data_IF_324256659440
#
_entry.id   IF_324256659440
#
_cell.length_a   1.000
_cell.length_b   1.000
_cell.length_c   1.000
_cell.angle_alpha   90.00
_cell.angle_beta   90.00
_cell.angle_gamma   90.00
#
_symmetry.space_group_name_H-M   'P 1'
#
loop_
_entity.id
_entity.type
_entity.pdbx_description
1 polymer ?
#
# COMPACT_ATOMS: atom_id res chain seq x y z
N UNK A 1 -31.89 -0.80 1.41
CA UNK A 1 -31.02 -0.49 0.55
C UNK A 1 -29.81 -0.81 1.10
N UNK A 2 -28.84 -1.44 1.32
CA UNK A 2 -27.41 -1.10 1.84
C UNK A 2 -26.69 -1.06 1.04
N UNK A 3 -26.03 0.30 1.01
CA UNK A 3 -24.87 0.59 0.24
C UNK A 3 -23.22 0.10 0.86
N UNK A 4 -22.90 -0.72 -0.01
CA UNK A 4 -21.67 -1.65 0.10
C UNK A 4 -20.45 -0.91 -0.68
N UNK A 5 -19.72 -0.38 0.57
CA UNK A 5 -18.47 0.72 0.64
C UNK A 5 -17.40 -0.42 0.64
N UNK A 6 -16.32 -0.45 -0.67
CA UNK A 6 -15.30 -0.87 -0.49
C UNK A 6 -13.85 -0.46 -0.40
N UNK A 7 -12.98 -1.17 0.53
CA UNK A 7 -11.76 -0.20 0.26
C UNK A 7 -10.78 -1.31 0.26
N UNK A 8 -9.32 -1.10 -0.60
CA UNK A 8 -8.32 -1.90 -1.17
C UNK A 8 -7.48 -0.81 -0.97
N UNK A 9 -6.24 -1.18 -0.51
CA UNK A 9 -5.29 -0.56 -0.16
C UNK A 9 -3.95 -0.42 -0.55
N UNK A 10 -3.22 0.65 -1.06
CA UNK A 10 -1.93 0.66 -1.59
C UNK A 10 -0.83 0.01 -0.66
N UNK A 11 0.24 -0.66 -1.35
CA UNK A 11 1.60 -1.03 -0.86
C UNK A 11 2.24 0.16 -1.86
N UNK A 12 2.91 0.89 -0.72
CA UNK A 12 4.32 1.82 -1.15
C UNK A 12 5.60 1.59 -0.51
N UNK A 13 5.98 0.80 -0.66
CA UNK A 13 7.28 0.57 -0.50
C UNK A 13 8.74 1.29 -0.72
N UNK A 14 8.66 2.27 0.11
CA UNK A 14 10.01 3.53 -0.13
C UNK A 14 10.98 3.05 0.53
N UNK A 15 12.15 2.38 -0.44
CA UNK A 15 12.89 2.18 0.16
C UNK A 15 14.23 3.06 0.39
N UNK A 16 14.76 4.19 1.60
CA UNK A 16 15.30 4.67 1.83
C UNK A 16 16.66 4.21 1.34
N UNK A 17 17.44 4.83 0.09
CA UNK A 17 18.08 4.46 -0.20
C UNK A 17 18.86 6.27 0.39
N UNK A 18 20.17 5.48 1.42
CA UNK A 18 20.97 6.39 1.67
C UNK A 18 22.68 6.06 0.73
N UNK A 19 23.00 7.10 -0.18
CA UNK A 19 23.98 7.27 -0.75
C UNK A 19 25.23 7.05 -0.37
N UNK A 20 26.20 6.30 -0.14
CA UNK A 20 27.66 6.45 -0.18
C UNK A 20 28.37 6.59 -1.25
N UNK A 21 29.40 7.30 -1.72
CA UNK A 21 29.84 7.60 -2.69
C UNK A 21 31.22 6.76 -2.64
N UNK A 22 31.17 6.23 -3.79
CA UNK A 22 32.53 5.49 -3.83
C UNK A 22 32.58 5.30 -5.40
N UNK A 23 33.27 6.48 -5.97
CA UNK A 23 33.40 6.84 -7.31
C UNK A 23 34.09 5.17 -8.47
N UNK A 24 32.69 5.76 -9.37
CA UNK A 24 32.96 4.63 -10.59
C UNK A 24 32.23 5.08 -11.86
N UNK A 25 32.71 5.31 -12.84
CA UNK A 25 31.83 5.43 -13.97
C UNK A 25 30.51 5.03 -14.14
N UNK A 26 29.32 5.79 -13.75
CA UNK A 26 27.74 5.28 -14.44
C UNK A 26 27.61 5.79 -15.87
N UNK A 27 27.47 4.21 -16.14
CA UNK A 27 26.60 4.45 -18.04
C UNK A 27 25.49 5.09 -17.64
N UNK A 28 25.11 5.81 -18.35
CA UNK A 28 23.51 6.95 -18.14
C UNK A 28 22.62 5.57 -18.78
N UNK A 29 21.91 5.15 -17.86
CA UNK A 29 20.54 4.01 -17.83
C UNK A 29 19.32 5.21 -18.62
N UNK A 30 19.73 4.78 -19.73
CA UNK A 30 18.43 5.37 -20.88
C UNK A 30 17.09 3.97 -20.00
N UNK A 31 16.64 4.84 -19.14
CA UNK A 31 14.77 4.00 -18.68
C UNK A 31 14.22 3.46 -20.32
N UNK A 32 14.49 2.79 -20.27
CA UNK A 32 13.03 2.04 -21.06
C UNK A 32 12.00 1.97 -20.45
N UNK A 33 10.53 2.96 -21.56
CA UNK A 33 9.40 2.45 -20.36
C UNK A 33 9.05 1.12 -21.10
N UNK A 34 9.73 0.45 -19.81
CA UNK A 34 9.12 -1.45 -20.07
C UNK A 34 7.48 -1.37 -18.73
N UNK A 35 6.62 -1.47 -19.26
CA UNK A 35 5.46 -1.83 -18.57
C UNK A 35 5.38 -3.67 -18.13
N UNK A 36 6.76 -4.07 -17.19
CA UNK A 36 6.95 -5.22 -16.62
C UNK A 36 6.20 -5.35 -14.92
N UNK A 37 4.84 -5.25 -15.58
CA UNK A 37 4.30 -6.19 -13.97
C UNK A 37 3.18 -5.14 -13.75
N UNK A 38 2.52 -4.47 -14.22
CA UNK A 38 1.41 -3.40 -13.98
C UNK A 38 1.35 -2.18 -13.40
N UNK A 39 2.91 -2.01 -13.54
CA UNK A 39 3.37 -0.47 -12.70
C UNK A 39 4.15 0.12 -13.75
N UNK A 40 3.51 1.70 -14.06
CA UNK A 40 4.15 2.62 -14.87
C UNK A 40 5.11 3.52 -14.30
N UNK A 41 6.08 3.35 -14.57
CA UNK A 41 6.54 4.96 -14.18
C UNK A 41 7.50 5.47 -15.25
N UNK A 42 7.40 7.26 -14.85
CA UNK A 42 7.50 8.19 -15.60
C UNK A 42 8.07 9.26 -15.47
N UNK A 43 8.85 9.65 -16.25
CA UNK A 43 9.63 11.15 -15.57
C UNK A 43 10.37 11.73 -16.66
N UNK A 44 10.87 13.08 -17.03
CA UNK A 44 11.41 13.92 -18.14
C UNK A 44 10.24 14.26 -19.42
N UNK A 45 10.85 13.87 -20.20
CA UNK A 45 10.37 14.02 -21.74
C UNK A 45 9.26 13.08 -22.25
N UNK A 46 9.51 11.83 -21.32
CA UNK A 46 8.23 10.65 -21.77
C UNK A 46 6.63 10.85 -20.74
N UNK A 47 6.69 11.26 -19.36
CA UNK A 47 6.20 11.91 -18.83
C UNK A 47 5.30 13.27 -19.38
N UNK A 48 5.82 13.93 -19.87
CA UNK A 48 5.26 15.54 -20.80
C UNK A 48 5.11 15.03 -21.80
N UNK A 49 5.25 13.96 -22.49
CA UNK A 49 4.29 13.66 -23.80
C UNK A 49 2.94 12.62 -23.35
N UNK A 50 3.14 11.96 -22.15
CA UNK A 50 1.86 11.30 -22.03
C UNK A 50 1.24 12.15 -21.10
N UNK A 51 1.45 13.05 -20.09
CA UNK A 51 0.24 14.41 -19.70
C UNK A 51 0.06 15.10 -20.42
N UNK A 52 0.37 15.51 -22.20
CA UNK A 52 -0.07 15.85 -23.34
C UNK A 52 -0.80 14.56 -24.11
N UNK A 53 0.06 14.03 -24.07
CA UNK A 53 -1.70 13.06 -25.38
C UNK A 53 -2.41 12.45 -24.53
N UNK A 54 -2.30 12.11 -23.12
CA UNK A 54 -3.06 11.55 -22.50
C UNK A 54 -3.78 9.74 -22.59
N UNK A 55 -2.70 8.82 -23.34
CA UNK A 55 -2.83 7.87 -24.13
C UNK A 55 -3.91 6.61 -23.29
N UNK A 56 -4.40 5.97 -24.02
CA UNK A 56 -5.28 4.92 -23.22
C UNK A 56 -4.10 3.64 -23.01
N UNK A 57 -4.30 3.72 -21.81
CA UNK A 57 -3.44 2.33 -21.30
C UNK A 57 -4.37 1.02 -20.53
N UNK A 58 -3.69 -0.35 -21.44
CA UNK A 58 -4.81 -1.21 -21.07
C UNK A 58 -4.13 -2.30 -19.52
N UNK A 59 -4.60 -2.20 -18.75
CA UNK A 59 -4.07 -2.82 -17.50
C UNK A 59 -4.04 -4.50 -18.01
N UNK A 60 -2.87 -5.23 -17.57
CA UNK A 60 -3.16 -6.50 -17.84
C UNK A 60 -4.28 -7.46 -17.61
N UNK A 61 -4.97 -6.93 -15.93
CA UNK A 61 -6.04 -7.65 -15.20
C UNK A 61 -6.95 -6.48 -14.67
N UNK A 62 -8.07 -7.07 -15.31
CA UNK A 62 -9.05 -6.00 -14.11
C UNK A 62 -8.75 -5.54 -12.88
N UNK A 63 -8.87 -4.50 -12.55
CA UNK A 63 -8.31 -3.85 -11.41
C UNK A 63 -9.31 -3.10 -10.42
N UNK A 64 -9.40 -2.72 -9.21
CA UNK A 64 -10.09 -2.28 -8.35
C UNK A 64 -10.17 -1.20 -8.15
N UNK A 65 -8.64 -0.50 -7.71
CA UNK A 65 -8.30 0.73 -8.19
C UNK A 65 -6.42 1.15 -8.57
N UNK A 66 -6.55 2.17 -8.80
CA UNK A 66 -4.88 2.56 -9.22
C UNK A 66 -4.37 3.56 -7.99
N UNK A 67 -3.25 2.49 -7.64
CA UNK A 67 -2.32 4.05 -6.43
C UNK A 67 -1.43 4.58 -7.58
N UNK A 68 -1.21 5.69 -6.64
CA UNK A 68 -0.40 6.66 -7.61
C UNK A 68 0.66 7.60 -6.31
N UNK A 69 1.95 7.76 -7.46
CA UNK A 69 2.31 8.36 -6.58
C UNK A 69 3.36 9.73 -7.36
N UNK A 70 3.05 10.59 -7.23
CA UNK A 70 3.49 11.84 -8.21
C UNK A 70 4.19 12.83 -7.63
N UNK A 71 5.12 13.62 -8.19
CA UNK A 71 5.75 14.85 -7.83
C UNK A 71 5.01 16.17 -8.55
N UNK A 72 4.52 16.84 -7.78
CA UNK A 72 3.46 18.24 -8.18
C UNK A 72 3.79 19.29 -7.34
N UNK A 73 3.32 20.63 -7.93
CA UNK A 73 3.04 21.82 -7.17
C UNK A 73 1.85 21.58 -6.39
N UNK A 74 0.77 20.76 -6.53
CA UNK A 74 -0.26 20.74 -5.81
C UNK A 74 -1.02 19.04 -6.00
N UNK A 75 -1.69 18.51 -4.88
CA UNK A 75 -2.50 17.09 -5.23
C UNK A 75 -3.35 17.10 -6.28
N UNK A 76 -3.94 18.39 -6.74
CA UNK A 76 -4.76 18.55 -7.83
C UNK A 76 -4.30 18.75 -8.98
N UNK A 77 -3.01 19.10 -9.27
CA UNK A 77 -2.07 19.02 -10.72
C UNK A 77 -2.30 17.94 -11.72
N UNK A 78 -2.81 16.43 -10.78
CA UNK A 78 -3.17 15.78 -11.23
C UNK A 78 -4.80 15.27 -11.19
N UNK A 79 -4.76 14.45 -12.88
CA UNK A 79 -5.95 13.93 -12.89
C UNK A 79 -6.16 12.47 -13.67
N UNK A 80 -6.99 11.44 -13.32
CA UNK A 80 -6.92 10.65 -13.66
C UNK A 80 -9.00 10.30 -14.38
N UNK A 81 -8.64 9.41 -15.18
CA UNK A 81 -10.01 8.79 -16.05
C UNK A 81 -10.29 7.23 -15.93
N UNK A 82 -11.20 6.51 -15.82
CA UNK A 82 -10.57 4.74 -15.70
C UNK A 82 -11.82 4.62 -16.43
N UNK A 83 -12.05 3.66 -16.92
CA UNK A 83 -12.96 2.78 -18.12
C UNK A 83 -12.92 1.22 -17.89
N UNK A 84 -13.87 0.47 -18.34
CA UNK A 84 -13.97 -0.77 -18.11
C UNK A 84 -13.90 -1.59 -19.62
N UNK A 85 -14.66 -0.82 -20.62
CA UNK A 85 -14.75 -1.25 -21.78
C UNK A 85 -13.60 -0.26 -22.99
N UNK A 86 -12.99 0.64 -22.45
CA UNK A 86 -11.76 1.66 -23.21
C UNK A 86 -12.90 2.25 -23.89
N UNK A 87 -14.44 2.56 -23.88
CA UNK A 87 -14.75 3.15 -24.59
C UNK A 87 -15.66 4.53 -23.87
N UNK A 88 -16.56 4.13 -22.34
CA UNK A 88 -16.94 4.60 -21.56
C UNK A 88 -16.24 5.27 -20.23
N UNK A 89 -16.22 6.50 -20.27
CA UNK A 89 -14.90 6.87 -19.52
C UNK A 89 -15.49 7.57 -18.25
N UNK A 90 -15.07 7.83 -17.08
CA UNK A 90 -15.53 8.23 -15.86
C UNK A 90 -15.21 9.61 -16.25
N UNK A 91 -15.96 10.60 -15.36
CA UNK A 91 -15.46 11.83 -14.91
C UNK A 91 -13.81 12.05 -14.85
N UNK A 92 -13.00 13.08 -15.35
CA UNK A 92 -11.79 13.59 -14.45
C UNK A 92 -11.87 14.05 -13.24
N UNK A 93 -10.95 12.88 -12.57
CA UNK A 93 -10.98 12.97 -11.08
C UNK A 93 -9.55 13.23 -10.87
N UNK A 94 -9.05 14.38 -9.61
CA UNK A 94 -8.26 13.95 -8.48
C UNK A 94 -7.83 12.95 -7.98
N UNK A 95 -6.99 12.44 -8.13
CA UNK A 95 -6.44 11.15 -7.06
C UNK A 95 -6.56 11.74 -5.53
N UNK A 96 -7.04 10.89 -4.70
CA UNK A 96 -7.41 10.99 -3.08
C UNK A 96 -5.98 10.79 -2.64
N UNK A 97 -5.16 12.19 -2.11
CA UNK A 97 -3.92 11.80 -1.60
C UNK A 97 -4.03 11.40 -0.09
N UNK A 98 -3.32 10.44 0.17
CA UNK A 98 -3.33 9.43 1.68
C UNK A 98 -1.87 10.07 2.37
N UNK A 99 -1.17 10.34 2.07
CA UNK A 99 0.40 10.71 2.26
C UNK A 99 1.15 11.75 1.62
N UNK A 100 2.04 12.10 2.26
CA UNK A 100 2.67 13.52 1.83
C UNK A 100 4.12 13.01 2.09
N UNK A 101 5.22 12.43 1.18
CA UNK A 101 6.15 11.54 1.51
C UNK A 101 7.53 12.84 1.83
N UNK A 102 7.15 13.99 1.49
CA UNK A 102 8.45 14.97 1.52
C UNK A 102 7.75 16.14 1.19
N UNK A 103 7.09 17.31 2.75
CA UNK A 103 6.57 18.53 2.51
C UNK A 103 7.02 19.60 1.60
N UNK A 104 8.71 19.21 1.20
CA UNK A 104 9.46 20.02 0.41
C UNK A 104 9.02 20.08 -0.74
N UNK A 105 8.73 18.78 -1.21
CA UNK A 105 9.21 18.88 -2.69
C UNK A 105 7.79 18.40 -3.30
N UNK A 106 6.91 17.91 -2.50
CA UNK A 106 5.35 17.64 -2.99
C UNK A 106 5.31 16.57 -3.49
N UNK A 107 5.93 15.54 -3.46
CA UNK A 107 5.67 14.02 -3.26
C UNK A 107 4.51 13.26 -2.64
N UNK A 108 3.37 13.43 -3.59
CA UNK A 108 1.91 12.66 -3.50
C UNK A 108 1.98 11.22 -3.17
N UNK A 109 1.44 10.60 -2.40
CA UNK A 109 0.64 9.37 -2.50
C UNK A 109 -0.86 8.76 -2.14
N UNK A 110 -1.17 8.89 -3.40
CA UNK A 110 -2.62 9.08 -3.44
C UNK A 110 -3.19 7.51 -4.35
N UNK A 111 -4.40 7.65 -4.73
CA UNK A 111 -5.38 6.55 -5.05
C UNK A 111 -6.68 7.25 -5.85
N UNK A 112 -7.02 6.55 -6.95
CA UNK A 112 -8.12 6.70 -7.27
C UNK A 112 -9.45 5.61 -7.23
N UNK A 113 -10.48 6.11 -5.97
CA UNK A 113 -11.36 5.22 -6.11
C UNK A 113 -12.36 5.28 -7.28
N UNK A 114 -12.92 3.95 -7.58
CA UNK A 114 -13.88 4.28 -8.79
C UNK A 114 -15.03 4.77 -8.14
N UNK A 115 -15.90 4.92 -9.67
CA UNK A 115 -17.38 5.16 -8.77
C UNK A 115 -17.96 4.14 -8.10
N UNK A 116 -18.76 5.34 -7.56
CA UNK A 116 -19.56 4.70 -6.58
C UNK A 116 -20.78 3.51 -7.65
N UNK A 117 -20.42 2.06 -7.30
CA UNK A 117 -21.19 1.62 -8.13
C UNK A 117 -20.36 0.43 -9.21
N UNK A 118 -19.23 1.01 -9.92
CA UNK A 118 -18.38 0.22 -10.35
C UNK A 118 -17.41 -0.50 -9.16
N UNK A 119 -17.36 -1.99 -10.20
CA UNK A 119 -16.80 -2.89 -9.50
C UNK A 119 -14.97 -3.34 -9.68
N UNK A 120 -14.45 -2.58 -10.90
CA UNK A 120 -13.62 -3.36 -11.42
C UNK A 120 -13.31 -2.00 -12.77
N UNK A 121 -12.15 -1.86 -13.20
CA UNK A 121 -12.17 -1.18 -14.45
C UNK A 121 -10.51 -1.96 -15.18
N UNK A 122 -10.21 -1.37 -16.43
CA UNK A 122 -9.54 -2.22 -17.17
C UNK A 122 -8.55 -1.41 -17.94
N UNK A 123 -8.79 -0.05 -17.90
CA UNK A 123 -8.59 1.01 -19.01
C UNK A 123 -7.97 2.06 -18.06
N UNK A 124 -7.07 2.93 -18.59
CA UNK A 124 -6.57 4.56 -17.46
C UNK A 124 -6.26 5.12 -18.87
N UNK A 125 -6.41 6.45 -18.43
CA UNK A 125 -5.33 7.61 -19.24
C UNK A 125 -5.57 8.90 -17.57
N UNK A 126 -4.19 9.39 -18.10
CA UNK A 126 -3.69 10.47 -16.95
C UNK A 126 -3.64 11.79 -17.64
N UNK A 127 -3.89 12.85 -16.75
CA UNK A 127 -3.32 14.60 -17.50
C UNK A 127 -3.08 15.15 -16.33
N UNK A 128 -2.29 16.39 -16.90
CA UNK A 128 -1.90 17.09 -15.93
C UNK A 128 -0.47 17.62 -15.93
N UNK A 129 0.38 18.43 -14.78
CA UNK A 129 0.99 18.27 -14.29
C UNK A 129 1.74 17.61 -13.41
N UNK A 130 2.85 17.24 -13.84
CA UNK A 130 3.61 16.70 -12.63
C UNK A 130 5.32 16.26 -13.12
N UNK A 131 6.45 16.09 -12.29
CA UNK A 131 7.47 15.98 -12.80
C UNK A 131 8.03 14.46 -12.53
N UNK A 132 7.47 13.67 -11.76
CA UNK A 132 7.38 12.23 -11.48
C UNK A 132 6.14 11.65 -11.74
N UNK A 133 5.74 10.34 -11.98
CA UNK A 133 4.49 9.82 -12.10
C UNK A 133 4.68 8.23 -11.75
N UNK A 134 4.80 7.97 -10.42
CA UNK A 134 4.06 6.32 -10.88
C UNK A 134 3.09 5.79 -10.60
N UNK A 135 2.24 4.78 -11.48
CA UNK A 135 0.70 4.39 -11.19
C UNK A 135 1.11 3.37 -11.24
N UNK A 136 0.18 2.17 -10.20
CA UNK A 136 0.61 0.94 -10.11
C UNK A 136 -1.05 0.33 -9.66
N UNK A 137 -1.37 -0.88 -10.71
CA UNK A 137 -2.57 -1.38 -10.64
C UNK A 137 -3.16 -2.22 -9.41
N UNK A 138 -3.99 -2.07 -9.04
CA UNK A 138 -4.34 -3.07 -7.97
C UNK A 138 -5.51 -4.16 -8.19
N UNK A 139 -4.97 -5.03 -8.71
CA UNK A 139 -5.82 -5.99 -9.13
C UNK A 139 -6.82 -6.71 -8.15
N UNK A 140 -7.45 -7.32 -8.58
CA UNK A 140 -8.64 -7.70 -7.80
C UNK A 140 -8.29 -9.80 -7.74
N UNK A 141 -7.62 -10.32 -6.97
CA UNK A 141 -6.96 -11.66 -6.70
C UNK A 141 -8.55 -12.15 -6.12
N UNK A 142 -9.33 -12.80 -6.59
CA UNK A 142 -10.34 -13.57 -6.12
C UNK A 142 -9.21 -14.77 -5.50
N UNK A 143 -9.04 -14.87 -4.31
CA UNK A 143 -8.28 -16.19 -3.78
C UNK A 143 -10.01 -17.21 -4.05
N UNK A 144 -9.38 -18.13 -5.04
CA UNK A 144 -10.21 -19.21 -5.58
C UNK A 144 -10.17 -20.29 -3.84
N UNK A 145 -11.22 -20.24 -3.67
CA UNK A 145 -11.59 -20.92 -2.39
C UNK A 145 -10.54 -21.58 -1.62
N UNK A 146 -10.70 -21.45 -0.45
CA UNK A 146 -9.48 -22.07 0.80
C UNK A 146 -10.89 -23.06 0.81
N UNK A 147 -10.00 -24.60 0.30
CA UNK A 147 -10.68 -25.54 0.57
C UNK A 147 -10.35 -25.65 2.16
N UNK A 148 -11.77 -25.63 3.62
CA UNK A 148 -11.36 -25.87 4.79
C UNK A 148 -11.54 -27.57 4.71
N UNK A 149 -9.83 -27.90 4.27
CA UNK A 149 -9.82 -29.36 4.45
C UNK A 149 -9.74 -29.80 6.35
N UNK A 150 -11.08 -30.42 6.73
CA UNK A 150 -11.07 -31.12 7.60
C UNK A 150 -10.10 -31.85 8.22
N UNK A 151 -8.67 -31.50 8.36
CA UNK A 151 -7.38 -31.69 9.11
C UNK A 151 -7.70 -31.75 10.57
N UNK A 152 -7.58 -32.90 11.11
CA UNK A 152 -7.48 -32.54 12.67
C UNK A 152 -6.35 -31.63 13.35
N UNK A 153 -6.88 -30.46 13.51
CA UNK A 153 -5.58 -29.31 14.19
C UNK A 153 -5.72 -29.36 15.49
N UNK A 154 -4.46 -29.84 16.06
CA UNK A 154 -3.80 -29.49 16.82
C UNK A 154 -3.42 -28.45 17.26
N UNK A 155 -4.20 -27.55 18.18
CA UNK A 155 -4.52 -26.13 18.63
C UNK A 155 -2.50 -25.84 19.24
N UNK A 156 -2.06 -24.95 18.26
CA UNK A 156 -1.32 -24.08 18.86
C UNK A 156 -0.50 -22.96 17.87
N UNK A 157 -0.89 -22.97 16.55
CA UNK A 157 -0.58 -21.67 16.53
C UNK A 157 -1.99 -20.85 15.56
N UNK A 158 -1.47 -19.21 15.84
CA UNK A 158 -2.37 -18.45 15.09
C UNK A 158 -2.22 -18.33 13.64
N UNK A 159 -2.82 -18.47 12.20
CA UNK A 159 -2.56 -18.68 11.18
C UNK A 159 -3.26 -17.45 10.26
N UNK A 160 -2.73 -16.83 9.48
CA UNK A 160 -3.08 -15.78 8.50
C UNK A 160 -2.77 -16.37 7.22
N UNK A 161 -3.85 -17.05 6.59
CA UNK A 161 -4.08 -17.24 5.21
C UNK A 161 -2.40 -18.79 4.59
N UNK A 162 -2.47 -19.38 5.99
CA UNK A 162 -1.41 -20.59 5.95
C UNK A 162 0.01 -19.90 6.39
N UNK A 163 -0.08 -18.79 6.92
CA UNK A 163 1.41 -18.00 7.77
C UNK A 163 0.92 -18.02 8.82
N UNK A 164 1.83 -18.62 9.56
CA UNK A 164 2.19 -18.68 11.40
C UNK A 164 2.57 -17.48 11.71
N UNK A 165 1.74 -17.20 12.75
CA UNK A 165 1.92 -15.75 13.05
C UNK A 165 2.63 -16.80 15.13
N UNK A 166 3.18 -15.03 14.98
CA UNK A 166 4.13 -15.24 16.23
C UNK A 166 2.87 -14.99 17.00
N UNK A 167 2.42 -15.83 18.59
CA UNK A 167 1.85 -15.15 19.17
C UNK A 167 2.60 -14.00 20.20
N UNK A 168 1.46 -13.16 21.62
CA UNK A 168 1.65 -12.70 22.33
C UNK A 168 3.06 -12.55 23.81
N UNK A 169 2.68 -14.50 23.60
CA UNK A 169 3.81 -14.66 24.15
C UNK A 169 5.19 -15.22 23.95
N UNK A 170 5.47 -14.95 22.92
CA UNK A 170 6.35 -15.49 21.83
C UNK A 170 7.33 -14.27 21.83
N UNK A 171 6.79 -12.90 22.22
CA UNK A 171 7.65 -11.87 21.86
C UNK A 171 7.36 -10.89 23.74
N UNK A 172 6.62 -11.74 24.25
CA UNK A 172 6.32 -11.31 25.73
C UNK A 172 5.81 -10.02 25.77
N UNK A 173 4.60 -9.92 25.03
CA UNK A 173 3.54 -9.20 25.55
C UNK A 173 3.06 -8.57 26.96
N UNK A 174 2.56 -7.47 27.24
CA UNK A 174 1.98 -7.23 28.73
C UNK A 174 0.78 -7.82 28.35
N UNK A 175 -0.40 -8.30 29.52
CA UNK A 175 -1.71 -8.16 29.23
C UNK A 175 -2.30 -7.08 28.25
N UNK A 176 -3.32 -7.42 27.74
CA UNK A 176 -4.55 -6.48 27.19
C UNK A 176 -5.20 -5.60 28.37
N UNK A 177 -5.20 -4.07 28.41
CA UNK A 177 -6.20 -3.70 28.86
C UNK A 177 -7.77 -3.29 28.37
N UNK A 178 -7.56 -3.82 27.23
CA UNK A 178 -8.95 -3.26 26.32
C UNK A 178 -10.07 -4.68 26.87
N UNK A 179 -10.99 -3.66 26.86
CA UNK A 179 -12.15 -3.96 27.25
C UNK A 179 -13.41 -4.76 26.69
N UNK A 180 -13.44 -3.88 25.01
CA UNK A 180 -14.16 -4.48 24.06
C UNK A 180 -13.74 -5.37 22.81
N UNK A 181 -14.88 -6.32 22.82
CA UNK A 181 -14.52 -7.19 21.07
C UNK A 181 -14.21 -6.54 20.01
N UNK A 182 -13.12 -6.71 18.87
CA UNK A 182 -13.49 -6.38 17.96
C UNK A 182 -14.59 -6.20 16.83
N UNK A 183 -15.75 -7.36 17.18
CA UNK A 183 -16.96 -7.15 16.05
C UNK A 183 -16.51 -8.21 15.11
N UNK A 184 -16.97 -8.27 13.72
CA UNK A 184 -16.73 -8.58 12.77
C UNK A 184 -15.76 -7.30 12.36
N UNK A 185 -14.44 -8.27 11.67
CA UNK A 185 -13.51 -7.52 10.76
C UNK A 185 -13.97 -7.37 9.32
N UNK A 186 -13.84 -6.53 8.77
CA UNK A 186 -14.36 -6.66 7.02
C UNK A 186 -13.36 -5.38 6.56
N UNK A 187 -12.03 -5.15 6.99
CA UNK A 187 -11.46 -3.99 6.53
C UNK A 187 -9.97 -4.00 7.19
N UNK A 188 -9.15 -3.80 6.46
CA UNK A 188 -7.73 -4.11 6.99
C UNK A 188 -7.21 -2.19 6.78
N UNK A 189 -6.71 -2.12 8.40
CA UNK A 189 -5.12 -1.01 8.07
C UNK A 189 -4.35 -1.31 7.71
N UNK A 190 -3.09 -0.75 6.96
CA UNK A 190 -1.57 -1.22 6.92
C UNK A 190 -1.20 0.29 7.02
N UNK A 191 -0.08 0.19 8.26
CA UNK A 191 0.44 0.96 8.77
C UNK A 191 2.25 0.56 9.52
N UNK A 192 2.86 1.77 8.68
CA UNK A 192 4.15 1.40 9.23
C UNK A 192 4.74 2.02 10.78
N UNK A 193 5.42 1.56 11.53
CA UNK A 193 5.49 1.71 12.87
C UNK A 193 6.56 3.21 12.90
N UNK A 194 7.19 3.72 11.96
CA UNK A 194 8.17 4.87 11.99
C UNK A 194 9.13 4.45 12.85
N UNK A 195 9.46 3.29 13.00
CA UNK A 195 10.33 2.58 13.91
C UNK A 195 11.51 2.34 13.27
N UNK A 196 13.08 2.67 14.12
CA UNK A 196 14.46 1.81 13.16
C UNK A 196 14.15 0.39 12.67
N UNK A 197 14.73 0.05 11.09
CA UNK A 197 14.57 -1.24 10.52
C UNK A 197 16.09 -1.94 10.38
N UNK A 198 17.33 -0.71 10.55
CA UNK A 198 18.74 -1.15 10.52
C UNK A 198 19.59 -1.46 11.62
N UNK A 199 18.49 -1.18 12.75
CA UNK A 199 19.51 -1.21 14.12
C UNK A 199 19.37 -2.60 14.51
N UNK A 200 19.92 -3.10 15.36
CA UNK A 200 20.39 -4.50 15.83
C UNK A 200 19.44 -4.80 17.06
N UNK A 201 18.13 -4.38 17.01
CA UNK A 201 17.36 -4.68 17.90
C UNK A 201 16.33 -5.58 17.43
N UNK A 202 16.04 -7.19 18.21
CA UNK A 202 15.06 -7.71 17.94
C UNK A 202 14.10 -7.70 17.57
N UNK A 203 13.22 -8.24 16.46
CA UNK A 203 11.87 -7.65 16.61
C UNK A 203 10.89 -7.97 17.84
N UNK A 204 11.11 -8.57 18.58
CA UNK A 204 10.48 -9.35 19.97
C UNK A 204 10.69 -7.59 20.71
N UNK A 205 11.91 -7.27 20.76
CA UNK A 205 12.29 -5.88 21.22
C UNK A 205 11.37 -4.62 20.91
N UNK A 206 11.75 -4.21 19.76
CA UNK A 206 10.79 -3.58 19.23
C UNK A 206 9.31 -4.03 19.41
N UNK A 207 8.69 -4.51 19.42
CA UNK A 207 7.47 -4.94 19.57
C UNK A 207 7.14 -4.41 21.21
N UNK A 208 7.92 -4.73 22.14
CA UNK A 208 8.59 -4.05 23.67
C UNK A 208 8.02 -2.90 23.84
N UNK A 209 8.97 -2.71 23.36
CA UNK A 209 9.36 -0.78 23.18
C UNK A 209 8.14 -0.45 22.44
N UNK A 210 7.19 -0.53 21.11
CA UNK A 210 6.19 -0.45 20.78
C UNK A 210 5.31 -0.63 22.03
N UNK A 211 5.12 -1.57 22.24
CA UNK A 211 3.59 -1.74 23.47
C UNK A 211 4.03 -0.79 24.18
N UNK A 212 5.25 -0.76 24.74
CA UNK A 212 5.49 0.28 26.17
C UNK A 212 5.12 1.78 25.67
N UNK A 213 5.69 2.26 24.60
CA UNK A 213 5.06 3.65 24.04
C UNK A 213 3.62 4.19 24.26
N UNK A 214 2.25 2.89 23.46
CA UNK A 214 1.40 3.04 23.69
C UNK A 214 0.35 2.82 24.27
N UNK A 215 1.26 1.91 25.58
CA UNK A 215 0.44 2.35 27.03
C UNK A 215 0.84 2.98 27.75
N UNK A 216 2.10 3.28 28.40
CA UNK A 216 2.47 4.02 29.58
C UNK A 216 2.69 5.75 29.07
N UNK A 217 2.96 5.87 27.18
CA UNK A 217 2.79 7.41 27.26
C UNK A 217 1.31 7.64 26.30
N UNK A 218 0.87 6.85 25.44
CA UNK A 218 -0.57 7.15 24.67
C UNK A 218 -1.72 6.82 25.92
N UNK A 219 -1.33 6.07 26.40
CA UNK A 219 -2.39 6.06 27.57
C UNK A 219 -3.28 4.77 26.54
N UNK A 220 -3.43 3.91 25.78
CA UNK A 220 -3.74 2.88 24.92
C UNK A 220 -3.63 1.97 25.85
N UNK A 221 -4.84 1.29 25.19
CA UNK A 221 -5.55 0.01 26.61
C UNK A 221 -4.36 -1.44 25.75
N UNK A 222 -3.98 -1.22 24.79
CA UNK A 222 -2.44 -2.20 24.34
C UNK A 222 -1.50 -1.73 23.37
N UNK A 223 -0.49 -2.53 22.92
CA UNK A 223 -0.35 -1.95 21.36
C UNK A 223 -1.14 -1.65 20.40
N UNK A 224 -1.40 -0.81 19.59
CA UNK A 224 -2.43 -0.17 18.72
C UNK A 224 -2.27 -0.77 17.15
N UNK A 225 -1.72 -2.20 17.67
CA UNK A 225 -2.56 -2.76 16.04
C UNK A 225 -2.53 -3.87 15.98
N UNK A 226 -3.44 -4.94 15.07
CA UNK A 226 -3.47 -6.42 15.35
C UNK A 226 -2.58 -7.19 15.16
N UNK A 227 -2.23 -6.71 14.08
CA UNK A 227 -0.59 -7.64 13.70
C UNK A 227 0.18 -6.63 13.36
N UNK A 228 1.97 -7.60 13.78
CA UNK A 228 3.12 -6.36 13.13
C UNK A 228 3.86 -7.25 11.82
N UNK A 229 4.21 -6.70 11.27
CA UNK A 229 5.26 -7.49 10.19
C UNK A 229 6.51 -7.29 10.49
N UNK A 230 7.41 -8.05 10.94
CA UNK A 230 9.28 -8.08 11.10
C UNK A 230 10.12 -7.48 9.75
N UNK A 231 10.97 -7.46 9.86
CA UNK A 231 11.59 -7.62 8.53
C UNK A 231 12.34 -8.81 7.80
N UNK A 232 12.32 -10.33 8.84
CA UNK A 232 12.38 -10.99 8.65
C UNK A 232 11.21 -11.52 7.56
N UNK A 233 9.74 -10.96 7.93
CA UNK A 233 8.94 -11.54 6.73
C UNK A 233 8.01 -12.59 8.17
N UNK A 234 8.00 -12.18 9.56
CA UNK A 234 7.40 -12.91 10.32
C UNK A 234 6.39 -12.33 10.48
N UNK A 235 4.89 -12.27 11.16
CA UNK A 235 3.62 -11.49 11.19
C UNK A 235 3.66 -11.88 12.55
N UNK A 236 3.77 -11.11 14.05
CA UNK A 236 3.39 -11.05 14.95
C UNK A 236 1.82 -10.39 15.60
N UNK A 237 1.38 -11.38 16.63
CA UNK A 237 0.24 -10.99 17.20
C UNK A 237 0.57 -9.73 17.93
N UNK A 238 -0.11 -8.87 17.30
CA UNK A 238 -0.47 -7.47 18.73
C UNK A 238 -1.20 -7.54 20.15
#
# INVERSE_FOLDING_TARGET
MTTTTYSALLLALAGCMVGEEAGGQQDVFEIHADVEGGVLVLEGQELTAELAASPVHEAGDEFVRLGVIFDAESPTALELSVSFDGDSWSEWVSPTVHHVEQETTGAFVAQIELEEGSTHARYYRVRGAATFLRIEEMIFSQSENVETGEGDVGVSALDVGGIAVEARSSWGARPSRCSSSLGKVYRMAIHHTESPTLDTISPAARLRQIQSYHMDVKGWCDIGYHYLVSRDGKIWEG
#
